data_IF_463399580838
#
_entry.id   IF_463399580838
#
_cell.length_a   1.000
_cell.length_b   1.000
_cell.length_c   1.000
_cell.angle_alpha   90.00
_cell.angle_beta   90.00
_cell.angle_gamma   90.00
#
_symmetry.space_group_name_H-M   'P 1'
#
loop_
_entity.id
_entity.type
_entity.pdbx_description
1 polymer ?
#
# COMPACT_ATOMS: atom_id res chain seq x y z
N UNK A 1 2.27 15.51 11.09
CA UNK A 1 1.69 14.61 10.65
C UNK A 1 0.21 14.57 10.37
N UNK A 2 -0.43 14.70 8.91
CA UNK A 2 -1.78 14.58 8.63
C UNK A 2 -2.55 13.07 8.86
N UNK A 3 -3.26 13.34 8.97
CA UNK A 3 -4.17 11.98 9.09
C UNK A 3 -5.98 12.17 8.66
N UNK A 4 -6.50 11.41 7.82
CA UNK A 4 -8.08 11.62 7.63
C UNK A 4 -8.47 10.55 8.06
N UNK A 5 -9.75 10.19 8.60
CA UNK A 5 -10.31 8.95 9.23
C UNK A 5 -11.86 9.02 9.19
N UNK A 6 -12.65 8.18 9.08
CA UNK A 6 -13.56 8.56 8.00
C UNK A 6 -14.12 9.79 7.99
N UNK A 7 -13.82 10.93 7.31
CA UNK A 7 -13.90 11.79 6.79
C UNK A 7 -13.37 13.24 7.87
N UNK A 8 -12.94 12.92 8.99
CA UNK A 8 -12.59 14.05 10.46
C UNK A 8 -10.64 13.83 9.75
N UNK A 9 -10.44 15.22 9.87
CA UNK A 9 -8.69 15.49 9.81
C UNK A 9 -8.12 15.62 10.67
N UNK A 10 -7.18 14.91 11.53
CA UNK A 10 -6.43 15.00 12.62
C UNK A 10 -4.58 15.92 12.06
N UNK A 11 -4.21 16.71 12.72
CA UNK A 11 -3.10 16.83 12.16
C UNK A 11 -1.91 16.79 13.86
N UNK A 12 -1.61 16.22 13.52
CA UNK A 12 -0.75 15.18 14.85
C UNK A 12 0.78 15.60 14.63
N UNK A 13 1.09 15.86 16.04
CA UNK A 13 2.43 16.27 16.13
C UNK A 13 3.32 15.46 17.26
N UNK A 14 4.43 15.74 17.21
CA UNK A 14 5.61 14.51 18.15
C UNK A 14 5.06 14.25 19.33
N UNK A 15 4.95 12.80 19.60
CA UNK A 15 3.93 12.39 20.92
C UNK A 15 2.51 12.30 20.97
N UNK A 16 2.07 12.96 19.79
CA UNK A 16 0.56 12.16 19.63
C UNK A 16 0.43 11.16 19.39
N UNK A 17 -0.60 10.56 19.94
CA UNK A 17 -0.88 9.40 18.83
C UNK A 17 -2.66 9.22 18.21
N UNK A 18 -2.57 8.61 16.85
CA UNK A 18 -3.60 8.70 16.08
C UNK A 18 -4.25 7.34 15.69
N UNK A 19 -5.32 6.73 16.54
CA UNK A 19 -5.97 5.35 15.55
C UNK A 19 -7.01 5.04 14.77
N UNK A 20 -7.07 4.64 14.28
CA UNK A 20 -8.10 4.20 12.92
C UNK A 20 -8.85 2.80 13.68
N UNK A 21 -10.18 2.75 13.57
CA UNK A 21 -10.35 1.39 13.55
C UNK A 21 -10.83 0.78 13.06
N UNK A 22 -11.02 -0.72 13.22
CA UNK A 22 -11.38 -1.83 11.98
C UNK A 22 -12.72 -1.01 11.44
N UNK A 23 -12.31 -1.15 9.86
CA UNK A 23 -12.91 -1.16 8.72
C UNK A 23 -13.24 0.55 8.33
N UNK A 24 -12.73 1.42 9.23
CA UNK A 24 -12.41 3.14 9.12
C UNK A 24 -11.94 3.53 7.95
N UNK A 25 -12.37 3.89 7.04
CA UNK A 25 -11.47 4.53 5.78
C UNK A 25 -10.56 5.68 6.04
N UNK A 26 -9.32 4.63 5.94
CA UNK A 26 -7.95 6.23 6.11
C UNK A 26 -7.24 6.28 5.24
N UNK A 27 -6.72 7.70 5.75
CA UNK A 27 -5.14 8.30 4.73
C UNK A 27 -4.39 9.07 5.98
N UNK A 28 -3.33 8.64 5.52
CA UNK A 28 -2.25 9.62 6.37
C UNK A 28 -1.06 10.23 5.29
N UNK A 29 -0.22 11.38 5.59
CA UNK A 29 0.46 11.53 4.90
C UNK A 29 1.45 12.86 5.93
N UNK A 30 2.88 12.96 5.06
CA UNK A 30 3.88 14.08 6.06
C UNK A 30 3.42 15.59 5.15
N UNK A 31 2.88 16.47 6.25
CA UNK A 31 3.24 17.78 5.95
C UNK A 31 4.70 18.31 5.87
N UNK A 32 5.32 17.56 5.97
CA UNK A 32 6.99 17.78 5.72
C UNK A 32 8.18 16.99 5.67
N UNK A 33 8.86 17.56 4.53
CA UNK A 33 9.67 15.86 3.94
C UNK A 33 10.50 15.25 5.30
N UNK A 34 10.99 16.10 5.95
CA UNK A 34 11.89 15.53 7.35
C UNK A 34 10.91 14.50 8.50
N UNK A 35 9.54 14.35 8.12
CA UNK A 35 8.80 13.54 9.04
C UNK A 35 9.36 12.30 9.55
N UNK A 36 9.60 11.85 10.66
CA UNK A 36 10.07 10.47 11.16
C UNK A 36 8.69 9.79 12.06
N UNK A 37 8.39 8.55 11.65
CA UNK A 37 7.31 8.13 12.54
C UNK A 37 7.47 6.37 12.58
N UNK A 38 6.84 6.55 13.85
CA UNK A 38 6.94 4.25 14.54
C UNK A 38 5.80 4.65 13.99
N UNK A 39 5.24 4.06 12.80
CA UNK A 39 4.03 3.38 12.54
C UNK A 39 3.89 1.57 12.75
N UNK A 40 2.56 1.28 13.24
CA UNK A 40 2.76 -0.05 14.28
C UNK A 40 0.83 -0.54 13.94
N UNK A 41 1.33 -1.59 13.21
CA UNK A 41 -0.22 -2.55 12.92
C UNK A 41 0.00 -3.53 13.83
N UNK A 42 -1.33 -3.43 13.89
CA UNK A 42 -1.49 -4.92 14.81
C UNK A 42 -3.12 -5.49 14.57
N UNK A 43 -3.42 -6.69 14.31
CA UNK A 43 -2.69 -7.58 13.76
C UNK A 43 -1.58 -7.08 12.55
N UNK A 44 -0.56 -7.10 12.32
CA UNK A 44 0.52 -7.07 11.20
C UNK A 44 -0.13 -7.70 9.79
N UNK A 45 -0.48 -9.12 9.88
CA UNK A 45 -0.94 -9.81 8.79
C UNK A 45 0.66 -9.90 7.76
N UNK A 46 0.25 -8.93 6.88
CA UNK A 46 1.27 -8.76 5.54
C UNK A 46 1.22 -7.19 5.42
N UNK A 47 1.57 -6.22 6.21
CA UNK A 47 1.70 -5.60 5.95
C UNK A 47 3.13 -4.53 6.00
N UNK A 48 3.62 -5.83 6.30
CA UNK A 48 5.67 -5.23 6.18
C UNK A 48 6.03 -5.85 5.07
N UNK A 49 5.49 -6.88 4.79
CA UNK A 49 5.60 -7.70 3.27
C UNK A 49 5.37 -6.33 2.45
N UNK A 50 4.40 -5.98 2.14
CA UNK A 50 3.68 -4.63 1.53
C UNK A 50 4.49 -3.43 1.56
N UNK A 51 5.18 -3.06 2.91
CA UNK A 51 5.86 -1.81 2.74
C UNK A 51 7.30 -2.26 2.01
N UNK A 52 7.94 -3.60 2.11
CA UNK A 52 8.90 -3.85 1.76
C UNK A 52 9.05 -3.66 0.06
N UNK A 53 7.75 -4.65 -0.72
CA UNK A 53 7.31 -4.77 -2.03
C UNK A 53 7.14 -3.39 -2.50
N UNK A 54 6.79 -2.13 -1.72
CA UNK A 54 5.67 -0.43 -2.29
C UNK A 54 7.54 -0.11 -2.57
N UNK A 55 8.51 -0.14 -1.43
CA UNK A 55 9.49 0.36 -1.03
C UNK A 55 10.64 -0.01 -2.49
N UNK A 56 10.75 -0.96 -2.55
CA UNK A 56 11.39 -1.91 -3.45
C UNK A 56 11.32 -0.99 -5.22
N UNK A 57 9.81 -0.79 -5.29
CA UNK A 57 8.78 -0.23 -6.69
C UNK A 57 9.69 0.93 -6.57
N UNK A 58 9.10 1.59 -5.37
CA UNK A 58 9.47 2.85 -5.83
C UNK A 58 10.96 4.08 -5.66
N UNK A 59 11.90 2.91 -4.55
CA UNK A 59 13.20 2.85 -5.48
C UNK A 59 13.72 3.08 -6.39
N UNK A 60 12.81 1.98 -7.03
CA UNK A 60 13.66 1.81 -8.97
C UNK A 60 12.68 2.65 -9.46
N UNK A 61 12.12 3.32 -8.80
CA UNK A 61 11.37 4.30 -9.84
C UNK A 61 9.81 3.62 -10.20
N UNK A 62 9.56 2.84 -9.88
CA UNK A 62 8.32 2.32 -10.98
C UNK A 62 7.07 2.65 -10.25
N UNK A 63 6.84 3.57 -9.24
CA UNK A 63 5.67 4.19 -9.11
C UNK A 63 4.90 5.21 -10.00
N UNK A 64 4.25 5.74 -10.12
CA UNK A 64 3.43 7.05 -10.01
C UNK A 64 4.03 8.24 -9.51
N UNK A 65 4.04 9.22 -10.42
CA UNK A 65 3.84 10.11 -9.36
C UNK A 65 3.22 10.65 -7.61
N UNK A 66 1.91 9.58 -7.38
CA UNK A 66 1.07 9.40 -6.26
C UNK A 66 1.67 7.75 -6.09
N UNK A 67 2.70 7.46 -6.34
CA UNK A 67 3.25 6.40 -5.07
C UNK A 67 2.52 5.09 -5.90
N UNK A 68 2.13 4.91 -6.50
CA UNK A 68 1.39 3.70 -7.00
C UNK A 68 2.16 3.12 -8.28
N UNK A 69 2.23 1.30 -8.06
CA UNK A 69 2.80 0.63 -9.38
C UNK A 69 2.38 1.15 -10.18
N UNK A 70 2.94 1.10 -11.48
CA UNK A 70 2.38 1.70 -13.18
C UNK A 70 2.70 0.25 -13.39
N UNK A 71 2.77 -0.97 -13.06
CA UNK A 71 2.61 -1.77 -13.50
C UNK A 71 1.46 -2.70 -13.00
N UNK A 72 0.27 -3.04 -13.72
CA UNK A 72 -1.15 -3.78 -13.13
C UNK A 72 -0.41 -5.51 -12.20
N UNK A 73 0.72 -5.99 -12.66
CA UNK A 73 0.79 -6.66 -12.29
C UNK A 73 0.80 -6.59 -10.41
N UNK A 74 1.82 -5.44 -10.36
CA UNK A 74 2.82 -5.07 -8.91
C UNK A 74 1.67 -4.15 -8.04
N UNK A 75 0.70 -3.65 -8.83
CA UNK A 75 -0.70 -3.33 -8.04
C UNK A 75 -1.95 -4.42 -7.66
N UNK A 76 -2.01 -5.25 -8.25
CA UNK A 76 -2.65 -6.92 -7.77
C UNK A 76 -1.96 -7.21 -6.91
N UNK A 77 -0.46 -7.28 -6.83
CA UNK A 77 0.35 -7.75 -5.84
C UNK A 77 0.09 -6.80 -4.55
N UNK A 78 0.32 -5.64 -4.52
CA UNK A 78 0.42 -4.55 -3.28
C UNK A 78 -0.64 -4.88 -3.14
N UNK A 79 -2.09 -4.55 -3.47
CA UNK A 79 -3.39 -4.82 -3.17
C UNK A 79 -3.29 -5.80 -2.15
N UNK A 80 -2.97 -7.45 -2.89
CA UNK A 80 -3.21 -8.66 -1.80
C UNK A 80 -2.49 -8.50 -0.48
N UNK A 81 -1.43 -7.90 -0.54
CA UNK A 81 -0.21 -7.84 1.10
C UNK A 81 -1.31 -6.44 1.97
N UNK A 82 -1.71 -5.24 1.37
CA UNK A 82 -2.28 -4.58 2.05
C UNK A 82 -3.72 -5.10 2.98
N UNK A 83 -4.15 -5.70 2.39
CA UNK A 83 -5.46 -7.18 2.86
C UNK A 83 -6.76 -5.51 3.67
N UNK A 84 -6.66 -4.90 2.55
CA UNK A 84 -7.77 -3.85 2.77
C UNK A 84 -8.25 -3.35 1.26
N UNK A 85 -9.25 -2.46 1.53
CA UNK A 85 -10.75 -2.36 0.50
C UNK A 85 -10.37 -0.41 0.38
N UNK A 86 -10.12 -0.37 -1.18
CA UNK A 86 -10.49 1.23 -1.87
C UNK A 86 -11.57 1.53 -1.37
N UNK A 87 -12.15 2.82 -0.57
CA UNK A 87 -13.03 3.09 -0.82
C UNK A 87 -14.34 3.28 -2.04
N UNK A 88 -15.27 3.46 -1.94
CA UNK A 88 -16.29 3.36 -2.79
C UNK A 88 -16.56 2.38 -4.01
N UNK A 89 -15.62 1.12 -3.88
CA UNK A 89 -15.24 0.58 -4.93
C UNK A 89 -16.71 -1.12 -4.34
N UNK A 90 -17.01 -1.70 -4.74
CA UNK A 90 -17.72 -2.76 -3.91
C UNK A 90 -16.61 -3.89 -4.26
N UNK A 91 -16.36 -4.76 -2.40
CA UNK A 91 -15.99 -5.41 -2.20
C UNK A 91 -15.64 -6.21 -3.43
N UNK A 92 -16.45 -6.82 -3.77
CA UNK A 92 -16.15 -8.49 -4.61
C UNK A 92 -15.94 -7.71 -5.91
N UNK A 93 -15.84 -6.69 -6.60
CA UNK A 93 -15.37 -5.97 -7.63
C UNK A 93 -13.93 -6.24 -7.68
N UNK A 94 -13.26 -5.64 -6.61
CA UNK A 94 -11.76 -4.90 -6.22
C UNK A 94 -11.48 -6.48 -5.79
N UNK A 95 -11.69 -7.40 -4.99
CA UNK A 95 -11.33 -9.15 -5.26
C UNK A 95 -11.02 -9.44 -6.63
N UNK A 96 -12.19 -9.39 -7.56
CA UNK A 96 -11.95 -10.52 -8.73
C UNK A 96 -11.44 -9.32 -9.92
N UNK A 97 -10.71 -7.95 -9.75
CA UNK A 97 -9.54 -7.25 -10.46
C UNK A 97 -8.15 -7.60 -9.93
N UNK A 98 -8.17 -7.34 -8.59
CA UNK A 98 -6.78 -7.10 -8.21
C UNK A 98 -6.42 -8.63 -7.55
N UNK A 99 -7.47 -9.53 -7.44
CA UNK A 99 -7.17 -10.96 -7.07
C UNK A 99 -6.82 -11.57 -7.91
N UNK A 100 -7.70 -11.40 -9.59
CA UNK A 100 -6.45 -12.09 -10.56
C UNK A 100 -5.67 -11.22 -10.81
N UNK A 101 -5.15 -10.28 -11.16
CA UNK A 101 -4.15 -9.67 -11.26
C UNK A 101 -2.87 -9.87 -10.81
N UNK A 102 -3.34 -10.19 -9.24
CA UNK A 102 -1.86 -10.82 -8.17
C UNK A 102 -2.16 -12.43 -8.82
N UNK A 103 -3.09 -13.00 -8.99
CA UNK A 103 -2.43 -14.64 -9.35
C UNK A 103 -2.24 -14.56 -11.04
N UNK A 104 -2.16 -13.75 -11.12
CA UNK A 104 -1.76 -13.63 -13.12
C UNK A 104 -0.17 -13.57 -12.70
N UNK A 105 -0.21 -12.72 -11.77
CA UNK A 105 1.38 -12.26 -11.36
C UNK A 105 2.21 -13.34 -10.89
N UNK A 106 1.41 -14.10 -9.65
CA UNK A 106 2.36 -15.25 -9.34
C UNK A 106 2.45 -16.28 -10.33
N UNK A 107 1.50 -16.76 -11.31
CA UNK A 107 1.96 -17.63 -12.00
C UNK A 107 2.79 -17.18 -13.30
N UNK A 108 2.62 -15.83 -13.56
CA UNK A 108 4.12 -15.29 -14.65
C UNK A 108 5.39 -15.20 -13.99
N UNK A 109 5.48 -15.84 -12.48
CA UNK A 109 6.59 -15.23 -11.86
C UNK A 109 6.95 -13.87 -11.65
N UNK A 110 6.36 -13.03 -12.07
CA UNK A 110 6.36 -11.71 -11.48
C UNK A 110 7.49 -10.89 -10.46
N UNK A 111 6.21 -11.37 -9.58
CA UNK A 111 7.32 -11.12 -8.13
C UNK A 111 8.86 -11.81 -7.91
N UNK A 112 8.90 -13.34 -8.10
CA UNK A 112 10.29 -13.34 -8.69
C UNK A 112 11.09 -12.81 -9.18
N UNK A 113 10.81 -12.49 -10.55
CA UNK A 113 11.53 -11.83 -11.67
C UNK A 113 11.98 -10.35 -11.18
N UNK A 114 10.76 -9.88 -9.96
CA UNK A 114 10.86 -8.26 -9.62
C UNK A 114 12.19 -8.52 -8.75
N UNK A 115 11.97 -9.10 -7.98
CA UNK A 115 13.36 -9.89 -6.92
C UNK A 115 14.47 -9.44 -6.91
N UNK A 116 14.74 -10.45 -8.43
CA UNK A 116 15.84 -11.05 -8.84
C UNK A 116 16.18 -9.90 -10.03
N UNK A 117 15.96 -8.30 -10.27
CA UNK A 117 16.22 -7.44 -10.82
C UNK A 117 16.32 -7.62 -12.34
N UNK A 118 15.27 -8.61 -12.37
CA UNK A 118 15.51 -9.18 -14.27
C UNK A 118 14.47 -7.91 -15.22
N UNK A 119 13.26 -7.72 -14.45
CA UNK A 119 12.57 -6.85 -14.99
C UNK A 119 13.02 -5.44 -15.71
N UNK A 120 13.60 -5.46 -16.58
CA UNK A 120 14.79 -4.24 -17.20
C UNK A 120 13.97 -4.06 -18.49
N UNK A 121 12.78 -3.78 -18.43
CA UNK A 121 12.27 -3.10 -19.81
C UNK A 121 11.37 -2.61 -20.40
#
# INVERSE_FOLDING_TARGET
MRFRVDGAEIVAGPGDTVSAPPRAVHEFWNESTDTVVDHVVRPPLRHWAMFEFWSELDNAGRTTASRLPRNPLALGLLWEYQDGYLAGAPAPVQRLVFGGLAALARRTGYARRLRAGEEQG
#
